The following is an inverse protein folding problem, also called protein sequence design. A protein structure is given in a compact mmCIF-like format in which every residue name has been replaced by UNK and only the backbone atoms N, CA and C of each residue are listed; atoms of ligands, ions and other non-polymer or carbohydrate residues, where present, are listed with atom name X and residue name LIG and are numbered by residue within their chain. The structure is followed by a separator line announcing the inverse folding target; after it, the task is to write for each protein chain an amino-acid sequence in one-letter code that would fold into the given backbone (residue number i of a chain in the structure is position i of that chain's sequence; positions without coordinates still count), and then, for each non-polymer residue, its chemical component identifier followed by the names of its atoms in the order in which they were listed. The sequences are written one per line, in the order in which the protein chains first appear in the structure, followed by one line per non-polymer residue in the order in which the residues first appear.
data_IF_964813232465
#
_entry.id   IF_964813232465
#
_cell.length_a   1.000
_cell.length_b   1.000
_cell.length_c   1.000
_cell.angle_alpha   90.00
_cell.angle_beta   90.00
_cell.angle_gamma   90.00
#
_symmetry.space_group_name_H-M   'P 1'
#
loop_
_entity.id
_entity.type
_entity.pdbx_description
1 polymer ?
#
# COMPACT_ATOMS: atom_id res chain seq x y z
N UNK A 1 19.20 -1.09 -13.35
CA UNK A 1 19.81 -1.59 -12.37
C UNK A 1 18.22 -2.34 -12.19
N UNK A 2 18.82 -3.67 -11.68
CA UNK A 2 17.33 -4.62 -10.95
C UNK A 2 17.56 -4.31 -9.29
N UNK A 3 16.62 -2.60 -9.09
CA UNK A 3 16.48 -2.86 -7.75
C UNK A 3 15.80 -4.18 -6.88
N UNK A 4 16.57 -4.99 -6.25
CA UNK A 4 15.72 -6.27 -5.72
C UNK A 4 15.39 -6.23 -4.21
N UNK A 5 15.24 -5.02 -3.98
CA UNK A 5 15.14 -4.50 -2.53
C UNK A 5 14.64 -2.87 -2.50
N UNK A 6 13.82 -2.96 -1.26
CA UNK A 6 13.52 -1.38 -1.00
C UNK A 6 14.38 -0.91 -0.71
N UNK A 7 15.19 0.71 -0.87
CA UNK A 7 15.86 1.56 -0.16
C UNK A 7 15.84 1.06 1.29
N UNK A 8 16.96 0.75 1.79
CA UNK A 8 17.09 0.90 3.33
C UNK A 8 17.71 2.16 3.96
N UNK A 9 16.86 3.26 4.70
CA UNK A 9 17.04 3.93 5.97
C UNK A 9 17.38 3.82 7.23
N UNK A 10 18.13 4.72 8.13
CA UNK A 10 17.92 4.49 9.47
C UNK A 10 17.66 5.27 9.92
N UNK A 11 16.53 5.28 11.01
CA UNK A 11 15.79 5.71 11.89
C UNK A 11 17.09 6.57 13.01
N UNK A 12 16.70 8.02 12.68
CA UNK A 12 17.91 8.76 13.71
C UNK A 12 17.03 9.43 14.69
N UNK A 13 15.42 9.90 14.38
CA UNK A 13 15.05 10.11 15.46
C UNK A 13 13.47 10.32 15.10
N UNK A 14 12.50 9.90 16.13
CA UNK A 14 11.26 10.29 15.91
C UNK A 14 10.52 11.61 16.23
N UNK A 15 9.42 12.02 15.32
CA UNK A 15 9.46 13.33 15.70
C UNK A 15 8.04 13.38 16.33
N UNK A 16 7.31 12.96 15.74
CA UNK A 16 5.65 12.64 15.85
C UNK A 16 4.65 11.85 15.75
N UNK A 17 3.45 11.32 16.44
CA UNK A 17 2.72 10.62 16.22
C UNK A 17 1.39 11.12 15.24
N UNK A 18 1.74 10.57 13.85
CA UNK A 18 0.64 10.55 13.04
C UNK A 18 -0.88 9.95 13.69
N UNK A 19 -2.05 10.64 14.10
CA UNK A 19 -3.25 9.91 14.17
C UNK A 19 -4.32 9.44 13.34
N UNK A 20 -3.66 8.52 12.70
CA UNK A 20 -4.83 7.47 11.47
C UNK A 20 -5.06 6.54 12.51
N UNK A 21 -6.44 6.52 12.09
CA UNK A 21 -7.48 5.51 13.47
C UNK A 21 -6.40 4.70 14.22
N UNK A 22 -6.49 3.31 14.06
CA UNK A 22 -6.02 2.23 14.90
C UNK A 22 -4.70 1.90 14.38
N UNK A 23 -3.93 2.87 13.17
CA UNK A 23 -2.31 2.50 13.21
C UNK A 23 -0.94 3.04 13.44
N UNK A 24 -1.49 4.71 14.50
CA UNK A 24 -0.94 5.20 15.32
C UNK A 24 0.77 5.09 14.07
N UNK A 25 0.60 5.57 12.70
CA UNK A 25 1.85 5.68 11.90
C UNK A 25 2.75 7.06 12.78
N UNK A 26 4.28 7.25 12.53
CA UNK A 26 4.87 8.05 13.13
C UNK A 26 5.83 8.76 12.34
N UNK A 27 6.27 9.87 12.03
CA UNK A 27 7.43 10.69 11.28
C UNK A 27 8.27 10.49 12.06
N UNK A 28 8.94 10.12 11.26
CA UNK A 28 10.40 9.57 11.69
C UNK A 28 11.95 10.36 10.36
N UNK A 29 12.70 11.33 11.29
CA UNK A 29 14.22 11.74 10.59
C UNK A 29 14.89 10.33 10.56
N UNK A 30 15.50 10.54 9.43
CA UNK A 30 16.59 9.30 8.91
C UNK A 30 18.06 9.70 8.54
N UNK A 31 18.45 8.69 8.56
CA UNK A 31 20.13 8.91 8.43
C UNK A 31 20.60 9.90 6.92
N UNK A 32 19.63 9.48 5.92
CA UNK A 32 19.85 10.48 4.45
C UNK A 32 19.62 11.86 4.78
N UNK A 33 19.19 12.12 5.77
CA UNK A 33 18.24 13.64 5.91
C UNK A 33 16.72 13.54 5.60
N UNK A 34 16.24 12.40 5.24
CA UNK A 34 14.73 12.53 4.65
C UNK A 34 13.91 12.29 5.79
N UNK A 35 12.39 12.47 5.53
CA UNK A 35 11.33 12.92 6.28
C UNK A 35 10.51 11.13 6.08
N UNK A 36 10.16 10.62 6.90
CA UNK A 36 9.06 8.93 6.02
C UNK A 36 8.24 9.20 7.16
N UNK A 37 6.66 8.85 6.97
CA UNK A 37 5.57 8.84 7.66
C UNK A 37 6.12 6.95 8.13
N UNK A 38 6.07 6.37 9.24
CA UNK A 38 6.81 5.16 9.50
C UNK A 38 5.38 4.02 9.82
N UNK A 39 5.36 2.99 9.10
CA UNK A 39 4.35 1.82 9.54
C UNK A 39 5.24 0.84 10.62
N UNK A 40 4.47 0.81 11.62
CA UNK A 40 5.36 0.27 12.71
C UNK A 40 5.09 -1.07 12.77
N UNK A 41 6.04 -1.89 12.83
CA UNK A 41 5.29 -3.66 12.83
C UNK A 41 4.97 -4.30 14.26
N UNK A 42 5.01 -3.37 15.19
CA UNK A 42 4.65 -3.29 16.72
C UNK A 42 2.84 -3.18 17.02
N UNK A 43 2.52 -2.76 15.88
CA UNK A 43 1.11 -1.70 15.41
C UNK A 43 0.14 -2.81 15.32
N UNK A 44 -1.04 -3.20 16.35
CA UNK A 44 -2.16 -3.97 16.06
C UNK A 44 -2.92 -4.83 14.63
N UNK A 45 -2.23 -4.03 13.60
CA UNK A 45 -2.32 -4.80 12.02
C UNK A 45 -1.60 -5.43 11.66
N UNK A 46 -0.19 -5.77 12.23
CA UNK A 46 0.50 -6.68 11.73
C UNK A 46 1.10 -6.83 10.59
N UNK A 47 2.34 -7.94 10.46
CA UNK A 47 2.99 -7.78 9.07
C UNK A 47 2.02 -7.69 7.42
N UNK A 48 1.31 -8.52 7.96
CA UNK A 48 0.34 -8.59 6.41
C UNK A 48 -0.37 -7.15 5.92
N UNK A 49 -0.24 -6.21 6.72
CA UNK A 49 -0.38 -4.79 6.66
C UNK A 49 0.40 -3.94 5.79
N UNK A 50 1.71 -4.38 6.17
CA UNK A 50 2.75 -4.01 5.51
C UNK A 50 3.23 -4.19 4.48
N UNK A 51 3.40 -5.85 4.18
CA UNK A 51 3.20 -6.60 2.38
C UNK A 51 1.98 -6.01 1.84
N UNK A 52 0.86 -5.76 2.27
CA UNK A 52 0.27 -5.14 1.37
C UNK A 52 0.51 -3.78 0.76
N UNK A 53 0.54 -3.12 2.08
CA UNK A 53 1.59 -1.67 1.28
C UNK A 53 2.77 -1.42 0.48
N UNK A 54 3.56 -2.65 0.58
CA UNK A 54 4.92 -2.85 -0.36
C UNK A 54 4.21 -3.31 -1.66
N UNK A 55 3.19 -4.40 -1.72
CA UNK A 55 3.01 -5.16 -2.92
C UNK A 55 2.02 -4.14 -3.68
N UNK A 56 1.09 -3.69 -3.66
CA UNK A 56 -0.37 -2.47 -3.85
C UNK A 56 0.93 -1.30 -4.21
N UNK A 57 1.47 -0.60 -3.31
CA UNK A 57 2.18 0.34 -3.26
C UNK A 57 3.42 0.35 -4.41
N UNK A 58 4.28 -0.61 -4.11
CA UNK A 58 5.12 -0.71 -5.82
C UNK A 58 4.78 -1.36 -7.25
N UNK A 59 3.12 -2.02 -6.60
CA UNK A 59 2.77 -2.59 -8.12
C UNK A 59 2.07 -1.28 -8.49
N UNK A 60 1.44 -0.45 -7.79
CA UNK A 60 0.75 0.85 -8.25
C UNK A 60 2.25 2.03 -9.41
N UNK A 61 3.32 2.23 -8.48
CA UNK A 61 4.09 2.80 -9.11
C UNK A 61 5.03 2.01 -10.10
N UNK A 62 5.13 0.94 -10.25
CA UNK A 62 5.29 0.33 -11.44
C UNK A 62 4.32 0.70 -12.72
N UNK A 63 3.00 0.49 -12.70
CA UNK A 63 1.94 1.25 -13.08
C UNK A 63 1.91 2.63 -13.86
N UNK A 64 2.73 2.77 -12.80
CA UNK A 64 3.07 5.06 -12.94
C UNK A 64 2.08 5.54 -12.56
N UNK A 65 1.03 5.04 -11.09
CA UNK A 65 0.01 5.79 -10.48
C UNK A 65 1.13 6.57 -9.20
N UNK A 66 0.51 7.89 -8.78
CA UNK A 66 1.40 8.54 -8.38
C UNK A 66 1.41 7.79 -6.35
N UNK A 67 2.44 6.73 -6.02
CA UNK A 67 2.55 6.56 -4.67
C UNK A 67 3.80 7.04 -4.42
N UNK A 68 3.86 7.67 -3.36
CA UNK A 68 5.34 8.02 -2.68
C UNK A 68 6.04 6.82 -2.74
N UNK A 69 7.41 7.08 -2.56
CA UNK A 69 8.79 5.82 -2.29
C UNK A 69 8.28 5.53 -1.06
N UNK A 70 7.91 4.20 -1.02
CA UNK A 70 8.45 3.12 -0.32
C UNK A 70 9.82 2.68 -0.04
N UNK A 71 10.79 2.84 1.15
CA UNK A 71 11.83 2.37 2.32
C UNK A 71 11.60 1.24 3.23
N UNK A 72 12.21 0.55 3.14
CA UNK A 72 12.41 0.05 4.75
C UNK A 72 13.07 0.98 5.94
N UNK A 73 12.94 1.29 7.02
CA UNK A 73 13.08 1.66 8.12
C UNK A 73 13.73 1.27 9.17
N UNK A 74 14.97 0.96 9.34
CA UNK A 74 15.31 0.52 10.82
C UNK A 74 15.09 1.32 11.94
N UNK A 75 14.58 0.62 13.13
CA UNK A 75 14.32 1.86 13.90
C UNK A 75 14.50 1.17 15.23
N UNK A 76 15.88 1.78 16.30
CA UNK A 76 15.94 1.44 17.25
C UNK A 76 15.06 2.17 18.63
N UNK A 77 14.61 1.13 19.12
CA UNK A 77 13.18 1.34 20.26
C UNK A 77 13.69 2.24 21.59
N UNK A 78 15.06 2.24 21.38
CA UNK A 78 15.78 3.77 22.24
C UNK A 78 15.40 5.15 21.34
N UNK A 79 15.03 5.11 20.34
CA UNK A 79 14.59 6.20 19.89
C UNK A 79 13.44 7.20 20.15
N UNK A 80 12.31 5.65 20.74
CA UNK A 80 10.87 5.65 21.23
C UNK A 80 10.67 6.40 22.91
N UNK A 81 11.52 6.39 23.71
CA UNK A 81 12.21 6.09 24.95
C UNK A 81 11.79 7.78 25.66
N UNK A 82 11.82 8.44 24.77
CA UNK A 82 11.16 10.08 25.11
C UNK A 82 10.04 10.14 25.13
N UNK A 83 8.97 9.86 24.08
CA UNK A 83 7.76 9.64 24.22
C UNK A 83 6.74 9.97 25.10
N UNK A 84 6.29 10.62 25.32
CA UNK A 84 5.64 11.33 26.77
C UNK A 84 4.08 10.42 26.48
N UNK A 85 3.03 10.11 25.31
CA UNK A 85 2.25 9.26 25.77
C UNK A 85 2.31 7.44 25.55
N UNK A 86 1.92 7.18 26.93
CA UNK A 86 2.26 5.72 26.80
C UNK A 86 2.39 4.67 26.30
N UNK A 87 0.84 5.15 25.75
CA UNK A 87 0.24 4.24 24.35
C UNK A 87 1.23 3.64 23.40
N UNK A 88 1.91 5.25 22.76
CA UNK A 88 2.76 5.09 21.30
C UNK A 88 3.82 5.27 22.03
N UNK A 89 4.62 4.87 23.40
CA UNK A 89 5.95 4.84 23.95
C UNK A 89 5.72 3.03 24.12
N UNK A 90 4.91 1.99 24.08
CA UNK A 90 4.81 0.81 23.97
C UNK A 90 4.83 0.04 22.83
N UNK A 91 4.25 0.82 21.54
CA UNK A 91 4.46 0.64 20.32
C UNK A 91 5.38 1.19 19.96
N UNK A 92 6.39 1.74 20.28
CA UNK A 92 7.98 2.02 19.63
C UNK A 92 8.65 1.40 20.16
N UNK A 93 8.51 1.24 21.65
CA UNK A 93 9.27 0.00 22.32
C UNK A 93 9.17 -1.49 21.67
N UNK A 94 7.88 -1.70 21.49
CA UNK A 94 7.58 -3.11 20.80
C UNK A 94 8.27 -3.27 18.77
N UNK A 95 8.58 -2.09 18.87
CA UNK A 95 8.80 -1.91 16.95
C UNK A 95 9.95 -1.90 16.48
N UNK A 96 11.03 -1.96 17.71
CA UNK A 96 12.77 -2.16 17.01
C UNK A 96 12.70 -3.49 15.98
N UNK A 97 13.61 -2.80 15.21
CA UNK A 97 14.09 -3.88 14.47
C UNK A 97 13.72 -3.11 12.38
N UNK A 98 13.15 -3.66 11.84
CA UNK A 98 12.52 -3.52 10.33
C UNK A 98 11.71 -2.90 10.40
N UNK A 99 10.99 -1.74 9.80
CA UNK A 99 10.05 -1.10 9.69
C UNK A 99 9.64 -0.36 8.14
N UNK A 100 8.38 -0.50 7.99
CA UNK A 100 8.19 0.11 6.84
C UNK A 100 7.43 1.94 6.79
N UNK A 101 8.99 2.23 6.15
CA UNK A 101 8.65 3.97 5.84
C UNK A 101 7.97 4.06 4.09
N UNK A 102 7.31 5.77 4.55
CA UNK A 102 6.73 5.79 2.98
C UNK A 102 7.23 7.25 2.60
N UNK A 103 7.80 7.86 1.77
CA UNK A 103 8.24 9.38 1.88
C UNK A 103 7.18 10.35 2.41
N UNK A 104 7.58 11.19 3.15
CA UNK A 104 6.93 12.40 3.91
C UNK A 104 6.76 13.29 2.81
N UNK A 105 5.42 13.39 2.12
CA UNK A 105 5.13 15.11 1.45
C UNK A 105 4.92 16.37 2.08
N UNK A 106 6.24 17.08 2.24
CA UNK A 106 5.79 18.11 3.05
C UNK A 106 4.81 19.17 2.44
N UNK A 107 4.06 19.31 3.08
CA UNK A 107 3.21 20.58 2.86
C UNK A 107 1.49 20.06 1.63
N UNK A 108 1.69 18.77 1.66
CA UNK A 108 0.42 17.91 1.17
C UNK A 108 -0.80 18.15 2.53
N UNK A 109 -1.94 18.18 1.00
CA UNK A 109 -3.26 18.23 2.06
C UNK A 109 -3.84 16.98 1.82
N UNK A 110 -4.44 16.68 2.61
CA UNK A 110 -5.65 15.70 2.33
C UNK A 110 -6.91 16.15 1.31
N UNK A 111 -6.87 14.74 0.25
CA UNK A 111 -7.50 14.91 -0.98
C UNK A 111 -8.81 15.04 -0.68
N UNK A 112 -9.68 16.12 -1.14
CA UNK A 112 -11.39 16.31 -1.41
C UNK A 112 -11.78 16.03 -2.16
N UNK A 113 -12.69 15.12 -3.12
CA UNK A 113 -13.24 14.88 -4.05
C UNK A 113 -13.90 16.06 -4.49
N UNK A 114 -14.45 16.96 -3.38
CA UNK A 114 -15.83 17.47 -3.83
C UNK A 114 -14.95 19.10 -4.40
N UNK A 115 -13.66 19.21 -3.85
CA UNK A 115 -12.48 20.56 -4.35
C UNK A 115 -11.88 20.41 -5.23
N UNK A 116 -11.30 19.38 -5.69
CA UNK A 116 -10.64 18.67 -6.70
C UNK A 116 -10.92 18.22 -7.82
N UNK A 117 -10.91 18.83 -9.00
CA UNK A 117 -11.17 18.21 -10.28
C UNK A 117 -10.30 16.54 -10.80
N UNK A 118 -10.73 15.78 -11.13
CA UNK A 118 -10.01 14.82 -11.37
C UNK A 118 -10.23 14.26 -12.65
N UNK A 119 -9.45 14.22 -13.73
CA UNK A 119 -9.28 13.55 -15.29
C UNK A 119 -9.50 12.23 -14.82
N UNK A 120 -11.08 12.27 -16.28
CA UNK A 120 -11.84 10.65 -15.86
C UNK A 120 -10.54 9.78 -16.29
N UNK A 121 -9.48 9.79 -17.11
CA UNK A 121 -8.22 8.91 -17.33
C UNK A 121 -7.57 8.39 -16.04
N UNK A 122 -7.33 9.70 -15.41
CA UNK A 122 -6.64 8.93 -13.88
C UNK A 122 -7.72 8.20 -12.96
N UNK A 123 -8.91 9.22 -13.00
CA UNK A 123 -10.07 8.20 -12.28
C UNK A 123 -10.01 6.85 -12.40
N UNK A 124 -10.22 6.11 -13.72
CA UNK A 124 -10.34 5.19 -14.38
C UNK A 124 -9.13 4.23 -13.97
N UNK A 125 -7.62 4.81 -13.82
CA UNK A 125 -7.21 3.96 -13.85
C UNK A 125 -6.59 3.39 -12.29
N UNK A 126 -7.03 4.64 -11.21
CA UNK A 126 -7.07 4.51 -9.90
C UNK A 126 -7.89 3.39 -9.28
N UNK A 127 -9.19 3.70 -9.95
CA UNK A 127 -10.28 2.68 -9.46
C UNK A 127 -10.27 1.24 -10.31
N UNK A 128 -9.26 1.21 -11.57
CA UNK A 128 -9.40 -0.09 -12.07
C UNK A 128 -7.60 -1.04 -11.34
N UNK A 129 -7.22 -0.30 -10.20
CA UNK A 129 -5.57 -0.57 -9.85
C UNK A 129 -6.22 -1.02 -8.43
N UNK A 130 -7.01 -0.56 -7.75
CA UNK A 130 -8.27 -0.54 -6.30
C UNK A 130 -8.92 -2.26 -6.81
N UNK A 131 -9.55 -1.50 -7.65
CA UNK A 131 -9.99 -3.18 -7.85
C UNK A 131 -9.33 -4.82 -8.74
N UNK A 132 -8.43 -4.17 -8.87
CA UNK A 132 -7.84 -5.34 -9.43
C UNK A 132 -6.99 -5.45 -7.66
N UNK A 133 -6.46 -5.08 -7.02
CA UNK A 133 -6.00 -4.88 -5.92
C UNK A 133 -6.71 -5.41 -4.27
N UNK A 134 -8.12 -5.15 -4.78
CA UNK A 134 -8.94 -5.61 -3.72
C UNK A 134 -9.13 -4.38 -2.07
N UNK A 135 -9.21 -3.08 -3.18
CA UNK A 135 -8.58 -1.95 -2.03
C UNK A 135 -9.93 -1.39 -1.61
N UNK A 136 -10.47 -2.26 0.02
CA UNK A 136 -11.83 -2.08 0.46
C UNK A 136 -11.98 -0.68 1.37
N UNK A 137 -10.84 0.59 1.75
CA UNK A 137 -11.03 1.45 2.31
C UNK A 137 -10.66 2.62 1.51
N UNK A 138 -10.54 2.80 0.06
CA UNK A 138 -10.33 4.13 -0.63
C UNK A 138 -11.33 4.11 -1.30
N UNK A 139 -12.58 5.36 0.08
CA UNK A 139 -13.50 5.69 0.04
C UNK A 139 -13.75 7.69 0.03
N UNK A 140 -14.98 7.92 0.01
CA UNK A 140 -15.33 9.37 -0.43
C UNK A 140 -15.24 9.62 1.22
N UNK A 141 -15.38 8.91 2.25
CA UNK A 141 -15.10 9.47 3.75
C UNK A 141 -13.47 9.37 4.04
N UNK A 142 -12.67 8.04 3.64
CA UNK A 142 -11.12 8.22 3.88
C UNK A 142 -10.93 7.84 2.44
N UNK A 143 -10.43 9.31 1.60
CA UNK A 143 -9.97 8.73 0.45
C UNK A 143 -8.18 8.61 0.56
N UNK A 144 -7.73 7.88 1.53
CA UNK A 144 -6.72 7.31 1.08
C UNK A 144 -5.83 8.36 0.57
N UNK A 145 -5.90 9.43 0.08
CA UNK A 145 -5.04 10.09 -0.73
C UNK A 145 -4.50 11.46 -0.59
N UNK A 146 -3.81 11.98 -1.20
CA UNK A 146 -2.92 13.57 -0.56
C UNK A 146 -2.61 14.34 -1.78
N UNK A 147 -3.12 15.96 -1.75
CA UNK A 147 -3.00 16.31 -2.96
C UNK A 147 -1.54 16.73 -2.71
N UNK A 148 -0.71 16.96 -3.84
CA UNK A 148 0.74 17.23 -3.30
C UNK A 148 1.26 18.09 -4.25
N UNK A 149 2.00 19.71 -4.11
CA UNK A 149 1.88 20.25 -5.32
C UNK A 149 0.99 20.66 -6.32
N UNK A 150 -0.36 20.52 -6.45
CA UNK A 150 -1.37 20.03 -7.78
C UNK A 150 -1.57 18.70 -7.96
N UNK A 151 -0.86 18.18 -7.47
CA UNK A 151 -1.50 16.46 -8.23
C UNK A 151 -2.04 15.26 -7.15
N UNK A 152 -2.50 14.59 -7.53
CA UNK A 152 -2.92 13.54 -6.20
C UNK A 152 -1.91 12.52 -6.00
N UNK A 153 -1.60 12.06 -5.20
CA UNK A 153 -0.89 10.79 -4.57
C UNK A 153 -1.71 10.04 -3.67
N UNK A 154 -1.71 8.31 -4.28
CA UNK A 154 -2.50 7.75 -3.42
C UNK A 154 -1.69 7.29 -2.08
N UNK A 155 -1.95 6.49 -0.91
CA UNK A 155 -1.62 6.29 0.03
C UNK A 155 -2.10 5.23 0.95
N UNK A 156 -1.27 4.58 1.88
CA UNK A 156 -1.95 3.57 2.37
C UNK A 156 -3.16 2.60 2.04
N UNK A 157 -1.99 1.80 1.22
CA UNK A 157 -2.63 0.38 0.86
C UNK A 157 -2.88 -1.18 1.39
N UNK A 158 -2.60 -0.13 2.77
CA UNK A 158 -2.78 -1.61 3.84
C UNK A 158 -3.85 -2.59 4.24
N UNK A 159 -4.95 -2.15 3.40
CA UNK A 159 -6.04 -2.57 3.07
C UNK A 159 -6.61 -3.42 1.91
N UNK A 160 -5.50 -3.66 1.17
CA UNK A 160 -5.62 -4.06 -0.26
C UNK A 160 -4.98 -5.21 0.07
N UNK A 161 -5.41 -6.57 -0.80
CA UNK A 161 -4.53 -8.09 -0.76
C UNK A 161 -5.75 -9.12 0.34
N UNK A 162 -7.04 -8.23 0.32
CA UNK A 162 -7.45 -8.98 1.87
C UNK A 162 -7.56 -10.52 1.65
N UNK A 163 -6.91 -11.20 0.27
CA UNK A 163 -7.43 -12.73 0.44
C UNK A 163 -6.39 -13.69 0.95
N UNK A 164 -5.06 -12.63 1.64
CA UNK A 164 -3.85 -13.14 2.16
C UNK A 164 -4.37 -13.19 3.47
N UNK A 165 -5.27 -13.07 4.27
CA UNK A 165 -5.26 -13.32 5.54
C UNK A 165 -6.29 -14.40 5.57
N UNK A 166 -6.52 -15.47 4.13
CA UNK A 166 -7.32 -16.50 4.07
C UNK A 166 -6.70 -17.33 3.04
N UNK A 167 -5.63 -17.37 3.20
CA UNK A 167 -5.10 -18.21 1.75
C UNK A 167 -5.41 -19.51 1.34
N UNK A 168 -5.99 -19.99 2.12
CA UNK A 168 -6.78 -21.65 2.14
C UNK A 168 -8.26 -20.96 1.34
N UNK A 169 -8.14 -20.01 1.14
CA UNK A 169 -9.68 -19.75 0.40
C UNK A 169 -9.37 -18.68 -0.61
N UNK A 170 -7.80 -18.02 -0.56
CA UNK A 170 -7.82 -16.96 -1.45
C UNK A 170 -8.34 -17.30 -2.97
N UNK A 171 -8.38 -18.74 -3.85
CA UNK A 171 -8.82 -18.74 -4.72
C UNK A 171 -10.44 -18.04 -5.25
N UNK A 172 -11.00 -18.00 -4.11
CA UNK A 172 -12.87 -17.30 -4.49
C UNK A 172 -12.61 -16.17 -4.50
N UNK A 173 -11.54 -15.30 -3.97
CA UNK A 173 -11.23 -14.03 -4.30
C UNK A 173 -10.75 -13.61 -5.47
N UNK A 174 -10.09 -14.34 -6.77
CA UNK A 174 -9.53 -14.49 -7.90
C UNK A 174 -10.93 -13.57 -8.54
N UNK A 175 -12.23 -13.98 -8.54
CA UNK A 175 -13.26 -13.74 -9.60
C UNK A 175 -13.98 -12.69 -9.08
N UNK A 176 -13.74 -12.69 -7.56
CA UNK A 176 -14.71 -12.20 -6.65
C UNK A 176 -15.26 -10.49 -7.62
N UNK A 177 -16.80 -9.86 -7.39
CA UNK A 177 -16.75 -8.65 -8.51
C UNK A 177 -15.92 -7.60 -7.02
N UNK A 178 -15.30 -6.33 -7.44
CA UNK A 178 -15.45 -4.78 -6.93
C UNK A 178 -16.26 -4.17 -6.68
N UNK A 179 -16.38 -3.87 -5.55
CA UNK A 179 -17.49 -3.02 -5.03
C UNK A 179 -16.95 -1.40 -5.36
N UNK A 180 -17.64 -0.71 -6.00
CA UNK A 180 -16.99 0.59 -6.26
C UNK A 180 -17.98 1.91 -5.89
N UNK A 181 -19.21 1.15 -4.99
CA UNK A 181 -20.00 2.08 -4.98
C UNK A 181 -19.71 3.52 -3.45
N UNK A 182 -19.03 2.81 -2.89
CA UNK A 182 -18.09 4.20 -2.01
C UNK A 182 -16.90 4.95 -2.89
N UNK A 183 -16.28 4.27 -3.39
CA UNK A 183 -15.42 5.17 -4.13
C UNK A 183 -15.24 6.57 -4.27
N UNK A 184 -14.27 7.32 -3.87
CA UNK A 184 -13.90 8.11 -4.05
C UNK A 184 -13.69 8.79 -4.84
N UNK A 185 -13.16 8.24 -6.32
CA UNK A 185 -13.43 8.64 -7.41
C UNK A 185 -14.34 8.19 -8.48
N UNK A 186 -15.04 7.70 -7.70
CA UNK A 186 -16.58 7.39 -8.79
C UNK A 186 -17.80 8.54 -9.46
N UNK A 187 -17.49 9.89 -8.78
CA UNK A 187 -18.08 10.22 -9.22
C UNK A 187 -17.21 11.33 -10.54
N UNK A 188 -16.57 11.16 -10.84
CA UNK A 188 -15.47 11.83 -11.82
C UNK A 188 -15.47 10.53 -13.24
N UNK A 189 -16.33 10.15 -13.23
CA UNK A 189 -17.01 9.49 -14.71
C UNK A 189 -15.29 8.41 -15.36
N UNK A 190 -14.92 7.73 -14.46
CA UNK A 190 -13.61 6.16 -14.55
C UNK A 190 -13.79 6.12 -15.61
N UNK A 191 -12.76 6.10 -16.36
CA UNK A 191 -12.76 5.15 -17.72
C UNK A 191 -12.27 4.09 -17.71
N UNK A 192 -12.74 3.12 -17.51
CA UNK A 192 -12.24 2.02 -16.80
C UNK A 192 -11.73 1.08 -18.07
N UNK A 193 -12.60 1.24 -19.07
CA UNK A 193 -12.07 0.48 -20.50
C UNK A 193 -10.56 1.24 -21.22
N UNK A 194 -10.37 2.51 -20.88
CA UNK A 194 -9.08 2.24 -21.16
C UNK A 194 -8.07 2.40 -20.28
N UNK A 195 -8.85 2.34 -18.81
CA UNK A 195 -7.64 1.92 -17.65
C UNK A 195 -6.80 0.29 -17.83
N UNK A 196 -7.99 -0.37 -18.36
CA UNK A 196 -8.10 -1.81 -18.48
C UNK A 196 -6.54 -2.06 -19.67
N UNK A 197 -7.22 -1.63 -20.72
CA UNK A 197 -6.40 -1.33 -22.02
C UNK A 197 -5.05 -0.84 -21.99
N UNK A 198 -4.89 -0.26 -21.36
CA UNK A 198 -3.39 0.11 -20.53
C UNK A 198 -2.60 -0.10 -19.78
N UNK A 199 -3.29 -1.14 -18.83
CA UNK A 199 -2.84 -1.55 -17.07
C UNK A 199 -2.68 -3.04 -17.30
N UNK A 200 -4.02 -3.88 -17.74
CA UNK A 200 -3.20 -5.18 -17.53
C UNK A 200 -2.28 -5.88 -18.60
N UNK A 201 -2.05 -5.47 -19.71
CA UNK A 201 -0.77 -5.93 -20.02
C UNK A 201 0.70 -5.73 -19.69
N UNK A 202 0.94 -4.50 -18.75
CA UNK A 202 1.86 -4.51 -17.89
C UNK A 202 2.04 -5.52 -16.53
N UNK A 203 0.91 -5.67 -16.17
CA UNK A 203 0.71 -6.71 -15.03
C UNK A 203 1.19 -8.47 -15.39
N UNK A 204 2.15 -8.10 -15.68
CA UNK A 204 2.92 -9.70 -16.18
C UNK A 204 3.78 -10.58 -15.04
N UNK A 205 4.05 -11.68 -14.98
CA UNK A 205 4.64 -12.01 -14.25
C UNK A 205 6.02 -11.89 -13.51
N UNK A 206 7.24 -11.17 -14.87
CA UNK A 206 7.82 -10.52 -14.31
C UNK A 206 8.13 -8.99 -13.22
N UNK A 207 6.90 -8.61 -13.80
CA UNK A 207 6.36 -7.68 -12.83
C UNK A 207 6.31 -7.32 -11.29
N UNK A 208 5.07 -9.02 -11.77
CA UNK A 208 4.62 -9.51 -10.20
C UNK A 208 6.44 -9.77 -9.10
N UNK A 209 6.96 -10.28 -10.07
CA UNK A 209 7.75 -11.35 -9.25
C UNK A 209 8.72 -9.80 -8.57
N UNK A 210 9.35 -8.88 -9.56
CA UNK A 210 9.79 -8.04 -9.19
C UNK A 210 9.41 -6.96 -8.08
N UNK A 211 7.90 -6.84 -8.21
CA UNK A 211 7.01 -6.32 -7.00
C UNK A 211 7.02 -6.88 -5.78
N UNK A 212 6.67 -8.09 -5.88
CA UNK A 212 7.06 -8.98 -4.85
C UNK A 212 8.45 -9.66 -3.97
N UNK A 213 9.16 -9.73 -4.59
CA UNK A 213 10.99 -9.38 -4.11
C UNK A 213 11.67 -8.53 -3.31
N UNK A 214 10.42 -7.14 -3.19
CA UNK A 214 11.04 -6.18 -2.31
C UNK A 214 10.05 -6.28 -1.19
N UNK A 215 9.36 -7.20 -0.57
CA UNK A 215 8.71 -7.63 0.82
C UNK A 215 9.80 -7.91 1.33
N UNK A 216 10.43 -7.71 2.78
CA UNK A 216 11.58 -8.30 3.40
C UNK A 216 10.63 -9.74 3.68
N UNK A 217 12.24 -11.04 3.78
CA UNK A 217 11.79 -12.08 4.16
C UNK A 217 11.22 -12.52 5.12
N UNK A 218 11.53 -11.46 6.55
CA UNK A 218 11.16 -11.66 7.80
C UNK A 218 9.63 -11.02 8.23
N UNK A 219 9.27 -10.48 6.90
CA UNK A 219 8.05 -10.24 7.10
C UNK A 219 6.67 -11.49 6.68
N UNK A 220 7.14 -12.50 5.96
CA UNK A 220 6.62 -13.46 4.98
C UNK A 220 7.21 -14.92 5.85
N UNK A 221 8.18 -15.06 6.84
CA UNK A 221 8.93 -16.48 7.55
C UNK A 221 7.25 -17.08 8.57
N UNK A 222 7.10 -17.78 8.64
CA UNK A 222 6.10 -18.50 9.50
C UNK A 222 5.01 -18.67 8.93
N UNK A 223 4.35 -18.28 7.78
CA UNK A 223 3.44 -17.43 6.90
C UNK A 223 2.39 -19.11 7.12
N UNK A 224 1.17 -18.85 7.64
CA UNK A 224 0.85 -20.45 7.62
C UNK A 224 0.20 -21.36 6.60
N UNK A 225 0.57 -22.53 6.11
CA UNK A 225 0.10 -23.19 5.29
C UNK A 225 1.55 -22.87 3.78
N UNK A 226 2.74 -22.34 4.06
CA UNK A 226 3.35 -22.03 3.41
C UNK A 226 4.82 -22.74 4.24
N UNK A 227 6.05 -23.07 2.84
CA UNK A 227 7.25 -23.74 4.04
C UNK A 227 8.02 -22.52 3.95
N UNK A 228 8.36 -21.24 3.31
CA UNK A 228 9.02 -20.34 3.43
C UNK A 228 8.47 -18.73 2.69
N UNK A 229 9.03 -18.05 2.80
CA UNK A 229 8.56 -16.82 1.88
C UNK A 229 8.85 -17.12 0.49
N UNK A 230 9.27 -17.68 -0.11
CA UNK A 230 9.34 -17.65 -1.40
C UNK A 230 8.27 -18.30 -1.82
N UNK A 231 7.42 -19.00 -1.37
CA UNK A 231 6.30 -19.99 -1.71
C UNK A 231 5.30 -18.97 -1.40
N UNK A 232 5.09 -17.88 -0.66
CA UNK A 232 4.20 -17.03 -0.07
C UNK A 232 4.57 -15.75 -1.41
N UNK A 233 5.69 -15.46 -1.87
CA UNK A 233 5.85 -14.58 -3.27
C UNK A 233 5.29 -15.13 -4.20
N UNK A 234 5.39 -16.54 -4.42
CA UNK A 234 4.91 -17.21 -5.39
C UNK A 234 3.20 -17.41 -5.70
N UNK A 235 2.48 -17.48 -4.55
CA UNK A 235 1.37 -17.37 -4.12
C UNK A 235 0.32 -15.90 -4.74
N UNK A 236 0.97 -14.61 -3.83
CA UNK A 236 0.68 -13.14 -4.49
C UNK A 236 0.85 -13.62 -5.99
N UNK A 237 1.87 -14.00 -6.86
CA UNK A 237 2.03 -13.53 -7.93
C UNK A 237 1.50 -14.53 -8.84
N UNK A 238 0.51 -15.80 -8.41
CA UNK A 238 -0.24 -17.05 -8.64
C UNK A 238 -1.77 -16.32 -8.95
N UNK A 239 -1.60 -15.70 -7.55
CA UNK A 239 -3.07 -15.03 -7.56
C UNK A 239 -3.34 -13.52 -8.44
N UNK A 240 -2.56 -12.79 -8.63
CA UNK A 240 -2.24 -11.41 -9.44
C UNK A 240 -2.48 -11.74 -10.38
N UNK A 241 -1.66 -12.61 -11.10
CA UNK A 241 -1.85 -13.45 -12.01
C UNK A 241 -3.06 -13.58 -12.81
N UNK A 242 -3.78 -14.89 -12.12
CA UNK A 242 -5.12 -15.09 -12.38
C UNK A 242 -5.88 -14.20 -12.28
N UNK A 243 -5.66 -12.93 -11.18
CA UNK A 243 -6.68 -11.83 -11.41
C UNK A 243 -6.95 -11.01 -12.74
N UNK A 244 -5.60 -10.77 -13.26
CA UNK A 244 -5.79 -10.01 -14.41
C UNK A 244 -5.95 -10.66 -15.58
N UNK A 245 -6.26 -12.02 -15.68
CA UNK A 245 -6.05 -12.63 -16.78
C UNK A 245 -8.29 -12.83 -16.86
N UNK A 246 -8.99 -12.75 -16.04
CA UNK A 246 -10.31 -12.70 -16.44
C UNK A 246 -11.37 -11.73 -16.03
N UNK A 247 -10.60 -10.54 -15.96
CA UNK A 247 -11.42 -9.15 -15.79
C UNK A 247 -12.91 -9.00 -15.18
N UNK A 248 -13.64 -10.04 -14.75
CA UNK A 248 -14.57 -10.51 -14.41
C UNK A 248 -15.11 -9.68 -13.07
N UNK A 249 -13.82 -9.14 -12.18
CA UNK A 249 -13.66 -8.67 -11.06
C UNK A 249 -13.93 -6.68 -11.35
N UNK A 250 -13.68 -6.50 -12.62
CA UNK A 250 -14.01 -4.98 -12.97
C UNK A 250 -15.34 -4.71 -12.73
N UNK A 251 -15.44 -3.51 -11.79
CA UNK A 251 -17.25 -3.13 -11.79
C UNK A 251 -17.51 -2.44 -12.86
N UNK A 252 -18.94 -2.92 -13.87
CA UNK A 252 -19.56 -1.93 -14.78
C UNK A 252 -19.76 -0.42 -13.88
N UNK A 253 -18.88 0.64 -14.70
CA UNK A 253 -19.37 1.41 -14.56
C UNK A 253 -20.36 1.79 -15.40
N UNK A 254 -22.04 1.88 -14.94
CA UNK A 254 -22.89 3.00 -15.38
C UNK A 254 -22.66 4.39 -15.99
N UNK A 255 -22.36 4.53 -16.90
CA UNK A 255 -21.90 5.95 -17.44
C UNK A 255 -23.26 6.64 -17.38
#
# INVERSE_FOLDING_TARGET
MLVRVLRKVVATRYVLPLREGGSLPGLVEADDLGMYVVKFLGAGQGRKTLVAEVVAGELGRALGLPVPELVTAEFDAVIGRSEPDPEVQELLKASGGLNLGMDFLPGSLGFDPLTFEVDRGFAGRVLWFDALTGNVDRSWRNPNMLLWHGRPYLIDHGATLIFHHNWANADRFVHRPYDASDHVLSGASPDLAAADADLAPLVDEGLLRRVVELVPDEWLVDEPGFDGPGDVRAAYVRYLLARVAERSWLPEVTG
#
